data_IF_366342157688
#
_entry.id   IF_366342157688
#
_cell.length_a   1.000
_cell.length_b   1.000
_cell.length_c   1.000
_cell.angle_alpha   90.00
_cell.angle_beta   90.00
_cell.angle_gamma   90.00
#
_symmetry.space_group_name_H-M   'P 1'
#
loop_
_entity.id
_entity.type
_entity.pdbx_description
1 polymer ?
#
# COMPACT_ATOMS: atom_id res chain seq x y z
N UNK A 1 2.42 -40.72 -17.95
CA UNK A 1 3.10 -40.57 -19.18
C UNK A 1 4.54 -40.00 -18.87
N UNK A 2 5.65 -40.75 -19.03
CA UNK A 2 6.77 -40.80 -18.54
C UNK A 2 7.71 -39.13 -18.97
N UNK A 3 8.33 -38.91 -17.56
CA UNK A 3 8.71 -37.87 -17.65
C UNK A 3 10.30 -38.06 -17.97
N UNK A 4 10.72 -39.20 -18.82
CA UNK A 4 11.95 -40.00 -19.25
C UNK A 4 12.23 -39.20 -20.30
N UNK A 5 13.14 -38.20 -20.75
CA UNK A 5 13.50 -38.00 -21.84
C UNK A 5 13.79 -36.28 -22.13
N UNK A 6 13.43 -35.24 -21.23
CA UNK A 6 13.49 -33.70 -21.07
C UNK A 6 14.88 -33.32 -21.28
N UNK A 7 15.85 -32.41 -21.85
CA UNK A 7 16.88 -31.72 -21.02
C UNK A 7 16.49 -30.89 -19.74
N UNK A 8 17.46 -30.71 -19.31
CA UNK A 8 17.23 -29.91 -17.89
C UNK A 8 17.05 -28.26 -18.76
N UNK A 9 17.71 -27.93 -20.04
CA UNK A 9 16.79 -26.74 -20.13
C UNK A 9 15.35 -26.92 -20.60
N UNK A 10 15.16 -27.62 -21.48
CA UNK A 10 13.86 -27.68 -22.13
C UNK A 10 12.63 -28.27 -20.49
N UNK A 11 12.97 -28.65 -19.56
CA UNK A 11 12.27 -28.39 -18.66
C UNK A 11 12.25 -26.95 -17.79
N UNK A 12 13.12 -26.35 -17.60
CA UNK A 12 13.21 -25.00 -17.21
C UNK A 12 12.24 -23.73 -17.73
N UNK A 13 12.18 -24.38 -19.58
CA UNK A 13 11.52 -23.63 -20.33
C UNK A 13 10.32 -23.75 -20.42
N UNK A 14 9.99 -24.98 -20.00
CA UNK A 14 8.45 -25.42 -20.17
C UNK A 14 7.76 -25.32 -18.39
N UNK A 15 8.66 -24.87 -17.84
CA UNK A 15 8.44 -24.43 -16.41
C UNK A 15 8.09 -22.70 -16.47
N UNK A 16 8.00 -21.97 -17.73
CA UNK A 16 7.96 -20.83 -18.35
C UNK A 16 9.19 -20.15 -17.48
N UNK A 17 10.20 -20.29 -17.40
CA UNK A 17 11.51 -20.03 -16.93
C UNK A 17 12.26 -18.87 -18.35
N UNK A 18 13.22 -17.70 -17.98
CA UNK A 18 13.91 -17.39 -19.13
C UNK A 18 15.51 -17.16 -18.22
N UNK A 19 16.36 -18.15 -18.41
CA UNK A 19 17.62 -17.29 -17.87
C UNK A 19 18.23 -16.63 -18.82
N UNK A 20 18.77 -16.04 -18.09
CA UNK A 20 20.44 -15.13 -18.98
C UNK A 20 21.00 -14.96 -17.93
N UNK A 21 22.56 -14.95 -18.59
CA UNK A 21 23.98 -15.20 -17.94
C UNK A 21 24.32 -13.68 -18.10
N UNK A 22 24.78 -12.61 -17.08
CA UNK A 22 25.22 -11.47 -17.48
C UNK A 22 26.12 -11.54 -16.26
N UNK A 23 27.52 -10.45 -16.74
CA UNK A 23 29.06 -10.72 -16.00
C UNK A 23 28.35 -9.50 -14.61
N UNK A 24 28.91 -9.94 -13.77
CA UNK A 24 28.79 -9.41 -12.93
C UNK A 24 29.96 -8.09 -12.44
N UNK A 25 30.01 -7.72 -11.64
CA UNK A 25 30.82 -6.56 -11.66
C UNK A 25 32.17 -6.67 -10.74
N UNK A 26 32.30 -8.19 -10.68
CA UNK A 26 33.52 -8.23 -9.95
C UNK A 26 33.99 -9.21 -10.47
N UNK A 27 33.21 -10.00 -11.84
CA UNK A 27 34.05 -10.78 -12.74
C UNK A 27 33.86 -12.54 -12.65
N UNK A 28 32.58 -12.66 -11.56
CA UNK A 28 31.79 -13.66 -11.88
C UNK A 28 30.63 -13.87 -12.35
N UNK A 29 30.00 -14.69 -12.77
CA UNK A 29 29.16 -14.98 -13.63
C UNK A 29 28.16 -15.04 -12.62
N UNK A 30 26.83 -14.45 -13.27
CA UNK A 30 25.74 -14.00 -12.56
C UNK A 30 24.85 -14.60 -13.44
N UNK A 31 23.32 -15.21 -12.62
CA UNK A 31 22.54 -15.95 -13.76
C UNK A 31 21.30 -15.58 -13.27
N UNK A 32 20.06 -14.64 -14.17
CA UNK A 32 19.08 -13.73 -14.15
C UNK A 32 17.88 -15.28 -14.55
N UNK A 33 17.24 -15.26 -13.72
CA UNK A 33 15.75 -16.12 -14.14
C UNK A 33 14.48 -15.56 -13.50
N UNK A 34 13.87 -14.80 -14.67
CA UNK A 34 12.93 -14.72 -15.16
C UNK A 34 11.49 -15.24 -16.02
N UNK A 35 10.44 -14.85 -15.89
CA UNK A 35 8.95 -15.13 -16.39
C UNK A 35 7.93 -15.52 -15.17
N UNK A 36 7.58 -16.81 -15.79
CA UNK A 36 6.50 -17.56 -14.43
C UNK A 36 6.92 -17.70 -13.18
N UNK A 37 7.71 -16.98 -12.54
CA UNK A 37 8.45 -17.56 -11.18
C UNK A 37 7.32 -17.65 -10.46
N UNK A 38 6.43 -17.29 -9.87
CA UNK A 38 6.04 -17.59 -8.88
C UNK A 38 5.63 -19.14 -8.37
N UNK A 39 4.66 -19.39 -9.27
CA UNK A 39 4.50 -20.93 -9.19
C UNK A 39 5.68 -21.54 -8.88
N UNK A 40 6.62 -21.31 -8.74
CA UNK A 40 8.28 -22.32 -8.47
C UNK A 40 8.97 -21.81 -8.11
N UNK A 41 8.70 -20.53 -7.27
CA UNK A 41 9.88 -19.50 -6.46
C UNK A 41 10.52 -20.64 -5.27
N UNK A 42 9.61 -21.52 -4.85
CA UNK A 42 10.49 -22.37 -3.76
C UNK A 42 11.46 -22.88 -4.19
N UNK A 43 10.98 -23.75 -5.40
CA UNK A 43 12.16 -24.51 -5.92
C UNK A 43 13.44 -23.95 -6.31
N UNK A 44 12.89 -22.95 -6.97
CA UNK A 44 14.47 -21.59 -7.30
C UNK A 44 14.99 -21.13 -5.88
N UNK A 45 14.20 -20.73 -4.67
CA UNK A 45 15.23 -20.73 -3.52
C UNK A 45 15.64 -21.98 -3.00
N UNK A 46 15.51 -22.99 -3.07
CA UNK A 46 16.06 -24.41 -2.88
C UNK A 46 16.98 -24.43 -3.68
N UNK A 47 16.90 -24.34 -5.18
CA UNK A 47 17.96 -24.37 -5.92
C UNK A 47 19.33 -23.09 -5.78
N UNK A 48 19.36 -22.66 -5.03
CA UNK A 48 20.11 -21.46 -3.97
C UNK A 48 19.66 -19.93 -5.06
N UNK A 49 18.54 -19.65 -5.50
CA UNK A 49 18.45 -18.53 -6.20
C UNK A 49 17.84 -17.38 -5.30
N UNK A 50 18.16 -16.34 -5.12
CA UNK A 50 18.09 -15.30 -4.40
C UNK A 50 17.40 -13.64 -5.13
N UNK A 51 15.88 -13.91 -4.61
CA UNK A 51 15.22 -12.77 -5.30
C UNK A 51 15.64 -11.08 -5.12
N UNK A 52 15.97 -10.81 -6.55
CA UNK A 52 15.73 -9.06 -6.44
C UNK A 52 14.66 -8.36 -6.66
N UNK A 53 14.27 -7.74 -5.80
CA UNK A 53 12.82 -7.19 -5.98
C UNK A 53 13.17 -5.96 -6.83
N UNK A 54 13.79 -5.18 -7.24
CA UNK A 54 14.02 -3.89 -8.27
C UNK A 54 13.73 -4.37 -9.56
N UNK A 55 15.02 -5.68 -9.74
CA UNK A 55 15.18 -5.83 -11.15
C UNK A 55 13.69 -6.99 -11.55
N UNK A 56 12.98 -7.73 -10.26
CA UNK A 56 12.12 -8.58 -10.65
C UNK A 56 12.84 -9.96 -11.17
N UNK A 57 13.90 -10.73 -10.61
CA UNK A 57 14.24 -11.65 -11.28
C UNK A 57 15.23 -12.42 -9.68
N UNK A 58 15.31 -13.58 -10.04
CA UNK A 58 16.25 -14.41 -9.24
C UNK A 58 17.72 -13.95 -9.61
N UNK A 59 18.69 -14.05 -8.83
CA UNK A 59 19.92 -13.97 -9.21
C UNK A 59 20.19 -15.23 -8.51
N UNK A 60 21.18 -16.02 -9.36
CA UNK A 60 21.91 -17.07 -9.12
C UNK A 60 23.56 -17.02 -9.13
N UNK A 61 24.38 -16.96 -8.36
CA UNK A 61 25.71 -16.68 -8.89
C UNK A 61 26.37 -18.01 -8.80
N UNK A 62 27.98 -17.90 -9.89
CA UNK A 62 28.71 -19.04 -9.52
C UNK A 62 28.23 -19.82 -10.56
N UNK A 63 28.15 -21.49 -10.58
CA UNK A 63 27.96 -22.18 -11.99
C UNK A 63 26.55 -21.96 -12.55
N UNK A 64 26.42 -22.60 -13.43
CA UNK A 64 25.17 -22.55 -14.20
C UNK A 64 24.02 -23.00 -13.33
N UNK A 65 23.00 -22.70 -12.85
CA UNK A 65 21.58 -23.17 -12.19
C UNK A 65 21.16 -23.89 -13.00
N UNK A 66 21.30 -23.69 -14.40
CA UNK A 66 19.88 -24.65 -15.05
C UNK A 66 19.62 -26.46 -14.28
N UNK A 67 20.91 -27.27 -14.15
CA UNK A 67 20.54 -28.43 -13.43
C UNK A 67 20.04 -27.84 -12.51
N UNK A 68 20.57 -27.47 -11.19
CA UNK A 68 19.91 -27.58 -9.85
C UNK A 68 18.53 -26.75 -9.89
N UNK A 69 17.89 -25.89 -10.90
CA UNK A 69 16.64 -25.55 -11.06
C UNK A 69 16.24 -26.88 -11.58
N UNK A 70 16.55 -27.20 -12.45
CA UNK A 70 15.44 -28.44 -13.38
C UNK A 70 15.15 -30.04 -12.07
N UNK A 71 16.75 -30.09 -11.38
CA UNK A 71 16.30 -30.96 -10.34
C UNK A 71 15.17 -30.30 -8.98
N UNK A 72 15.27 -29.32 -9.16
CA UNK A 72 14.39 -28.89 -7.68
C UNK A 72 12.72 -28.77 -8.14
N UNK A 73 12.38 -28.51 -9.94
CA UNK A 73 11.26 -28.78 -10.68
C UNK A 73 10.68 -29.16 -10.26
N UNK A 74 11.97 -30.62 -10.96
CA UNK A 74 11.21 -32.26 -10.50
C UNK A 74 10.95 -33.06 -9.22
N UNK A 75 11.55 -32.50 -7.98
CA UNK A 75 11.60 -32.66 -6.75
C UNK A 75 10.05 -32.45 -6.47
N UNK A 76 9.55 -33.53 -5.40
CA UNK A 76 7.96 -33.86 -4.94
C UNK A 76 8.17 -32.44 -4.59
N UNK A 77 7.19 -31.17 -4.75
CA UNK A 77 6.73 -29.88 -3.88
C UNK A 77 6.20 -30.40 -2.16
N UNK A 78 7.30 -29.94 -1.87
CA UNK A 78 6.69 -30.43 -0.58
C UNK A 78 5.13 -30.47 -0.03
N UNK A 79 4.29 -31.26 0.32
CA UNK A 79 2.92 -31.54 0.44
C UNK A 79 2.24 -29.82 0.85
N UNK A 80 1.39 -29.53 -0.26
CA UNK A 80 0.73 -28.52 -0.03
C UNK A 80 0.32 -28.38 1.42
N UNK A 81 0.75 -27.39 2.65
CA UNK A 81 -0.48 -26.90 3.39
C UNK A 81 -1.30 -27.11 3.76
N UNK A 82 -2.81 -27.88 3.12
CA UNK A 82 -3.62 -27.21 2.26
C UNK A 82 -4.27 -28.69 1.69
N UNK A 83 -5.05 -29.68 1.95
CA UNK A 83 -5.90 -30.82 1.42
C UNK A 83 -6.79 -30.17 0.63
N UNK A 84 -6.90 -31.03 -0.67
CA UNK A 84 -7.69 -31.64 -1.85
C UNK A 84 -9.14 -31.79 -1.40
N UNK A 85 -10.27 -31.28 -1.65
CA UNK A 85 -11.32 -31.71 -1.32
C UNK A 85 -12.08 -33.14 -2.05
N UNK A 86 -11.42 -33.84 -1.15
CA UNK A 86 -11.36 -35.34 -0.99
C UNK A 86 -11.41 -35.59 0.45
N UNK A 87 -12.56 -36.33 0.71
CA UNK A 87 -12.65 -36.61 2.07
C UNK A 87 -11.34 -37.96 2.46
N UNK A 88 -10.64 -37.13 3.00
CA UNK A 88 -9.46 -38.03 3.73
C UNK A 88 -10.25 -39.44 4.31
N UNK A 89 -9.44 -40.67 4.37
CA UNK A 89 -10.01 -41.55 5.08
C UNK A 89 -9.19 -41.62 6.73
N UNK A 90 -9.80 -41.42 7.30
CA UNK A 90 -10.15 -41.47 8.91
C UNK A 90 -10.05 -40.11 9.43
N UNK A 91 -11.29 -39.95 10.53
CA UNK A 91 -11.42 -38.69 11.20
C UNK A 91 -10.39 -38.76 12.45
N UNK A 92 -9.64 -37.61 12.21
CA UNK A 92 -9.19 -36.96 13.65
C UNK A 92 -9.14 -35.38 13.61
N UNK A 93 -9.49 -34.56 14.38
CA UNK A 93 -9.48 -33.25 14.44
C UNK A 93 -9.00 -32.12 13.31
N UNK A 94 -10.17 -31.82 12.17
CA UNK A 94 -9.73 -30.72 11.38
C UNK A 94 -8.73 -29.96 12.02
N UNK A 95 -8.04 -29.17 11.20
CA UNK A 95 -6.86 -27.66 11.94
C UNK A 95 -8.59 -26.69 11.81
N UNK A 96 -7.88 -25.75 12.81
CA UNK A 96 -9.30 -24.90 13.19
C UNK A 96 -8.77 -23.93 12.15
N UNK A 97 -8.20 -23.83 11.20
CA UNK A 97 -8.14 -22.83 9.59
C UNK A 97 -9.32 -23.49 8.73
N UNK A 98 -9.55 -25.04 9.13
CA UNK A 98 -10.28 -25.70 7.93
C UNK A 98 -11.67 -25.06 8.06
N UNK A 99 -12.23 -24.42 6.47
CA UNK A 99 -13.79 -24.06 6.43
C UNK A 99 -13.65 -22.33 6.98
N UNK A 100 -12.32 -22.03 7.70
CA UNK A 100 -12.55 -20.56 8.18
C UNK A 100 -12.67 -19.47 7.00
N UNK A 101 -12.54 -19.59 5.68
CA UNK A 101 -12.05 -18.93 4.81
C UNK A 101 -14.10 -18.82 4.71
N UNK A 102 -14.76 -19.91 4.50
CA UNK A 102 -15.84 -19.27 4.24
C UNK A 102 -16.81 -18.56 5.51
N UNK A 103 -16.91 -19.58 6.71
CA UNK A 103 -16.89 -18.75 7.88
C UNK A 103 -17.16 -17.35 8.23
N UNK A 104 -15.42 -17.22 7.74
CA UNK A 104 -15.57 -15.18 7.65
C UNK A 104 -16.26 -15.00 6.89
N UNK A 105 -16.70 -15.70 5.34
CA UNK A 105 -17.15 -14.35 4.49
C UNK A 105 -18.88 -14.40 4.85
N UNK A 106 -19.25 -15.57 5.25
CA UNK A 106 -20.40 -15.81 5.77
C UNK A 106 -21.01 -14.97 6.90
N UNK A 107 -20.07 -14.39 8.10
CA UNK A 107 -19.91 -13.98 8.86
C UNK A 107 -20.11 -12.37 8.51
N UNK A 108 -19.42 -11.76 7.88
CA UNK A 108 -19.03 -10.75 7.05
C UNK A 108 -20.20 -10.46 6.24
N UNK A 109 -20.68 -11.11 5.78
CA UNK A 109 -22.01 -10.96 4.61
C UNK A 109 -23.31 -10.66 5.43
N UNK A 110 -23.43 -11.58 7.13
CA UNK A 110 -23.97 -11.15 7.83
C UNK A 110 -24.38 -10.08 8.58
N UNK A 111 -23.03 -9.99 9.16
CA UNK A 111 -22.91 -8.93 10.42
C UNK A 111 -22.22 -7.74 9.69
N UNK A 112 -21.79 -7.30 8.63
CA UNK A 112 -20.67 -6.46 8.33
C UNK A 112 -19.46 -6.68 8.99
N UNK A 113 -18.38 -5.22 8.63
CA UNK A 113 -17.37 -5.27 9.17
C UNK A 113 -18.10 -5.13 11.16
N UNK A 114 -18.77 -4.83 11.73
CA UNK A 114 -19.06 -5.01 12.60
C UNK A 114 -19.47 -6.56 13.65
N UNK A 115 -19.19 -7.41 13.04
CA UNK A 115 -18.88 -8.82 13.11
C UNK A 115 -17.97 -9.39 13.16
N UNK A 116 -16.99 -8.66 12.99
CA UNK A 116 -14.93 -9.07 12.39
C UNK A 116 -14.26 -8.10 13.15
N UNK A 117 -13.20 -8.66 13.54
CA UNK A 117 -12.31 -7.68 14.23
C UNK A 117 -11.39 -7.31 13.06
N UNK A 118 -10.52 -6.32 13.88
CA UNK A 118 -9.71 -5.66 12.50
C UNK A 118 -8.82 -6.49 11.64
N UNK A 119 -8.09 -7.63 11.83
CA UNK A 119 -7.09 -8.50 11.76
C UNK A 119 -8.08 -9.57 11.23
N UNK A 120 -9.30 -9.54 11.17
CA UNK A 120 -10.14 -10.35 10.49
C UNK A 120 -10.77 -10.34 9.40
N UNK A 121 -10.75 -8.53 9.29
CA UNK A 121 -11.14 -8.11 7.83
C UNK A 121 -10.26 -7.33 6.61
N UNK A 122 -8.73 -7.65 7.75
CA UNK A 122 -7.67 -8.05 6.62
C UNK A 122 -7.45 -9.43 6.02
N UNK A 123 -7.98 -10.26 7.14
CA UNK A 123 -8.00 -11.65 6.56
C UNK A 123 -8.77 -11.92 5.72
N UNK A 124 -9.86 -11.29 5.72
CA UNK A 124 -10.94 -11.26 4.07
C UNK A 124 -10.10 -10.73 3.06
N UNK A 125 -9.26 -9.45 2.92
CA UNK A 125 -9.07 -8.85 1.81
C UNK A 125 -7.81 -9.80 1.39
N UNK A 126 -6.86 -10.62 1.81
CA UNK A 126 -5.81 -10.98 2.11
C UNK A 126 -6.43 -12.95 1.43
N UNK A 127 -7.45 -12.97 1.76
CA UNK A 127 -8.16 -13.93 0.89
C UNK A 127 -8.17 -14.13 -0.77
N UNK A 128 -8.06 -13.45 -1.30
CA UNK A 128 -8.19 -12.65 -2.81
C UNK A 128 -7.17 -12.82 -3.17
N UNK A 129 -6.05 -12.49 -2.94
CA UNK A 129 -4.75 -12.47 -3.13
C UNK A 129 -3.83 -13.74 -2.80
N UNK A 130 -3.70 -14.23 -2.03
CA UNK A 130 -3.04 -15.17 -1.08
C UNK A 130 -4.13 -16.72 -1.21
N UNK A 131 -4.39 -17.56 -1.95
CA UNK A 131 -4.65 -18.85 -1.97
C UNK A 131 -4.26 -19.72 -1.48
N UNK A 132 -5.05 -20.53 -0.52
CA UNK A 132 -4.73 -21.85 0.26
C UNK A 132 -3.30 -21.91 1.24
N UNK A 133 -3.30 -20.29 1.75
CA UNK A 133 -2.79 -20.25 3.24
C UNK A 133 -3.25 -20.17 4.21
N UNK A 134 -2.89 -19.86 5.28
CA UNK A 134 -3.56 -19.18 6.46
C UNK A 134 -2.78 -17.80 6.84
N UNK A 135 -3.56 -17.06 6.41
CA UNK A 135 -2.93 -15.56 6.50
C UNK A 135 -3.08 -14.67 7.40
N UNK A 136 -4.18 -15.52 9.14
CA UNK A 136 -4.24 -15.06 10.40
C UNK A 136 -3.18 -14.61 10.59
N UNK A 137 -1.92 -15.17 10.75
CA UNK A 137 -0.69 -14.80 11.04
C UNK A 137 -0.16 -13.10 10.67
N UNK A 138 -0.18 -13.50 9.47
CA UNK A 138 0.44 -12.37 8.67
C UNK A 138 -0.42 -10.96 8.83
N UNK A 139 -2.15 -11.38 8.72
CA UNK A 139 -3.12 -10.42 9.13
C UNK A 139 -2.68 -9.88 10.33
N UNK A 140 -1.99 -10.13 11.81
CA UNK A 140 -1.78 -9.99 12.54
C UNK A 140 -0.75 -9.75 12.73
N UNK A 141 0.74 -9.84 11.97
CA UNK A 141 2.17 -9.10 11.64
C UNK A 141 1.74 -7.90 11.19
N UNK A 142 1.07 -7.90 10.49
CA UNK A 142 0.52 -6.27 9.76
C UNK A 142 -0.06 -5.50 10.61
N UNK A 143 -1.56 -5.71 11.66
CA UNK A 143 -1.90 -4.87 12.30
C UNK A 143 -0.92 -4.63 13.62
N UNK A 144 0.21 -5.28 13.81
CA UNK A 144 1.22 -5.11 14.96
C UNK A 144 2.22 -4.37 14.06
N UNK A 145 2.68 -4.83 13.03
CA UNK A 145 3.56 -3.44 12.38
C UNK A 145 3.00 -1.87 11.97
N UNK A 146 1.55 -1.82 11.49
CA UNK A 146 1.44 -0.30 11.28
C UNK A 146 0.64 0.20 11.94
N UNK A 147 -0.07 -1.20 13.46
CA UNK A 147 -0.57 -0.07 14.65
C UNK A 147 -2.50 -0.58 14.44
N UNK A 148 -3.01 -0.35 13.13
CA UNK A 148 -4.30 -0.49 13.01
C UNK A 148 -4.62 -0.96 11.61
N UNK A 149 -5.85 -1.23 11.02
CA UNK A 149 -6.31 -1.48 9.85
C UNK A 149 -5.96 -0.20 8.88
N UNK A 150 -6.57 0.59 9.70
CA UNK A 150 -6.21 1.93 8.48
C UNK A 150 -5.10 2.22 8.22
N UNK A 151 -3.96 2.14 9.33
CA UNK A 151 -2.83 1.96 9.39
C UNK A 151 -2.15 0.94 8.30
N UNK A 152 -2.52 -0.20 7.91
CA UNK A 152 -1.75 -0.93 7.08
C UNK A 152 -2.70 -0.73 5.56
N UNK A 153 -3.92 -0.29 5.38
CA UNK A 153 -4.40 0.46 4.22
C UNK A 153 -3.17 1.76 4.00
N UNK A 154 -2.59 2.62 4.86
CA UNK A 154 -1.89 3.42 4.60
C UNK A 154 -0.64 3.98 4.51
N UNK A 155 -0.05 2.43 4.75
CA UNK A 155 1.39 2.23 5.16
C UNK A 155 1.77 2.10 3.41
N UNK A 156 2.94 2.98 3.18
CA UNK A 156 3.85 3.67 1.93
C UNK A 156 4.15 1.86 0.98
N UNK A 157 3.89 1.74 -0.23
CA UNK A 157 4.48 0.56 -0.57
C UNK A 157 5.54 -0.30 -0.33
N UNK A 158 6.66 0.30 -0.43
CA UNK A 158 7.54 -0.30 -0.20
C UNK A 158 8.18 -0.86 1.49
N UNK A 159 7.43 0.05 2.64
CA UNK A 159 7.05 -0.58 3.83
C UNK A 159 6.16 -2.03 4.08
N UNK A 160 4.74 -2.38 3.23
CA UNK A 160 4.55 -3.13 3.04
C UNK A 160 5.24 -4.17 2.23
N UNK A 161 6.38 -3.95 0.81
CA UNK A 161 7.12 -5.12 0.34
C UNK A 161 8.29 -5.69 0.86
N UNK A 162 8.60 -5.29 2.55
CA UNK A 162 9.24 -5.44 3.43
C UNK A 162 8.85 -6.53 4.26
N UNK A 163 7.76 -7.38 3.89
CA UNK A 163 7.09 -8.14 4.60
C UNK A 163 6.53 -9.69 3.44
N UNK A 164 7.70 -10.69 3.91
CA UNK A 164 7.71 -11.75 2.71
C UNK A 164 6.87 -12.26 2.32
N UNK A 165 5.52 -12.88 3.18
CA UNK A 165 3.97 -13.17 2.89
C UNK A 165 3.55 -12.26 1.98
N UNK A 166 3.65 -11.25 1.98
CA UNK A 166 3.01 -10.19 1.19
C UNK A 166 3.54 -9.82 -0.34
N UNK A 167 2.40 -10.48 -1.15
CA UNK A 167 2.75 -10.74 -2.96
C UNK A 167 2.33 -8.92 -3.06
N UNK A 168 3.01 -8.85 -4.67
CA UNK A 168 2.37 -7.35 -5.15
C UNK A 168 1.17 -7.37 -5.41
N UNK A 169 0.52 -7.68 -5.56
CA UNK A 169 -1.09 -8.18 -5.85
C UNK A 169 -1.62 -7.88 -4.60
N UNK A 170 -0.98 -8.69 -3.61
CA UNK A 170 -1.60 -7.88 -2.36
C UNK A 170 -1.77 -6.58 -1.90
N UNK A 171 0.04 -5.88 -2.22
CA UNK A 171 0.16 -4.57 -2.19
C UNK A 171 -0.97 -3.93 -2.97
N UNK A 172 -1.54 -4.47 -4.18
CA UNK A 172 -2.27 -3.49 -4.55
C UNK A 172 -3.67 -3.62 -4.41
N UNK A 173 -3.70 -4.83 -4.49
CA UNK A 173 -5.18 -4.98 -3.78
C UNK A 173 -5.26 -3.96 -2.26
N UNK A 174 -4.52 -3.88 -1.44
CA UNK A 174 -4.76 -3.22 0.11
C UNK A 174 -4.37 -1.94 -0.32
N UNK A 175 -3.75 -1.13 -1.40
CA UNK A 175 -3.72 0.33 -2.03
C UNK A 175 -5.38 0.57 -2.90
N UNK A 176 -5.80 -0.25 -3.38
CA UNK A 176 -7.05 -0.02 -4.54
C UNK A 176 -8.01 -0.13 -3.37
N UNK A 177 -8.38 -0.55 -2.05
CA UNK A 177 -9.22 -0.48 -1.00
C UNK A 177 -8.89 1.00 -0.36
N UNK A 178 -7.79 1.30 -0.54
CA UNK A 178 -7.52 2.49 0.23
C UNK A 178 -8.17 3.63 -0.95
N UNK A 179 -7.62 3.89 -2.20
CA UNK A 179 -8.39 4.56 -2.77
C UNK A 179 -9.38 4.45 -2.81
N UNK A 180 -10.14 3.46 -2.78
CA UNK A 180 -11.88 3.76 -2.88
C UNK A 180 -12.10 4.23 -1.74
N UNK A 181 -12.25 4.19 -0.49
CA UNK A 181 -12.33 4.73 0.81
C UNK A 181 -12.43 5.73 0.58
N UNK A 182 -11.29 6.40 0.45
CA UNK A 182 -10.62 7.83 -0.30
C UNK A 182 -11.38 8.70 -1.33
N UNK A 183 -11.91 8.18 -1.84
CA UNK A 183 -12.93 8.25 -3.43
C UNK A 183 -14.32 9.06 -2.82
N UNK A 184 -14.96 7.64 -2.44
CA UNK A 184 -15.74 7.86 -1.57
C UNK A 184 -15.86 8.88 -0.73
N UNK A 185 -15.11 9.25 0.48
CA UNK A 185 -14.91 10.12 1.55
C UNK A 185 -14.89 11.23 0.35
N UNK A 186 -14.10 11.35 -0.61
CA UNK A 186 -13.90 12.91 -1.52
C UNK A 186 -15.19 13.12 -2.52
N UNK A 187 -16.00 12.36 -2.63
CA UNK A 187 -17.34 12.25 -2.96
C UNK A 187 -18.12 13.45 -2.33
N UNK A 188 -18.12 13.19 -0.93
CA UNK A 188 -19.35 13.39 0.46
C UNK A 188 -19.38 14.91 0.00
N UNK A 189 -18.27 16.10 0.05
CA UNK A 189 -18.57 17.08 -0.07
C UNK A 189 -17.64 17.71 -1.70
N UNK A 190 -17.52 16.72 -2.42
CA UNK A 190 -16.73 17.79 -3.68
C UNK A 190 -17.67 18.61 -4.25
N UNK A 191 -19.05 18.54 -4.56
CA UNK A 191 -19.76 19.13 -5.00
C UNK A 191 -20.71 20.28 -3.92
N UNK A 192 -20.11 19.99 -2.50
CA UNK A 192 -20.66 20.63 -1.56
C UNK A 192 -20.13 22.42 -1.00
N UNK A 193 -20.80 23.05 -0.43
CA UNK A 193 -20.21 24.47 -0.09
C UNK A 193 -19.13 23.67 1.05
N UNK A 194 -17.74 23.53 1.46
CA UNK A 194 -17.15 22.77 2.31
C UNK A 194 -17.25 23.55 3.75
N UNK A 195 -17.74 24.34 3.80
CA UNK A 195 -18.55 25.13 5.31
C UNK A 195 -19.65 24.76 5.76
N UNK A 196 -20.34 23.77 4.90
CA UNK A 196 -21.63 23.27 5.06
C UNK A 196 -20.99 21.67 5.75
N UNK A 197 -20.11 21.37 5.14
CA UNK A 197 -19.45 19.84 5.02
C UNK A 197 -18.09 20.06 5.73
N UNK A 198 -18.09 21.17 6.65
CA UNK A 198 -16.71 20.88 7.55
C UNK A 198 -16.47 19.33 8.03
N UNK A 199 -17.12 18.90 8.94
CA UNK A 199 -16.84 17.53 9.43
C UNK A 199 -16.53 16.81 8.27
N UNK A 200 -17.22 16.47 7.22
CA UNK A 200 -17.02 15.73 5.92
C UNK A 200 -15.02 16.04 5.79
N UNK A 201 -15.24 16.93 5.36
CA UNK A 201 -13.84 17.20 4.67
C UNK A 201 -12.67 16.85 5.76
N UNK A 202 -12.78 16.85 7.32
CA UNK A 202 -12.02 16.76 8.33
C UNK A 202 -11.83 14.95 8.31
N UNK A 203 -12.97 14.54 8.12
CA UNK A 203 -12.93 13.16 8.08
C UNK A 203 -12.06 12.36 7.26
N UNK A 204 -12.23 13.29 5.49
CA UNK A 204 -11.68 12.73 4.64
C UNK A 204 -9.98 13.32 4.56
N UNK A 205 -9.81 14.21 5.07
CA UNK A 205 -8.44 14.85 5.55
C UNK A 205 -7.69 14.11 6.58
N UNK A 206 -8.23 13.60 7.80
CA UNK A 206 -7.87 12.74 8.61
C UNK A 206 -7.85 10.96 8.09
N UNK A 207 -8.49 10.89 7.12
CA UNK A 207 -7.84 9.12 6.44
C UNK A 207 -7.50 9.40 5.42
N UNK A 208 -6.72 10.47 4.83
CA UNK A 208 -6.07 10.38 3.82
C UNK A 208 -4.70 11.11 3.99
N UNK A 209 -4.67 12.02 5.06
CA UNK A 209 -3.29 11.87 5.91
C UNK A 209 -2.94 11.69 7.51
N UNK A 210 -3.97 11.25 8.06
CA UNK A 210 -3.47 11.26 9.67
C UNK A 210 -2.65 9.49 9.76
N UNK A 211 -2.59 8.99 8.69
CA UNK A 211 -1.61 7.90 8.97
C UNK A 211 -0.43 8.10 7.81
N UNK A 212 0.10 9.40 7.85
CA UNK A 212 1.17 9.49 6.44
C UNK A 212 1.98 9.72 7.28
N UNK A 213 3.17 9.15 7.10
CA UNK A 213 4.29 8.91 7.95
C UNK A 213 5.57 9.93 7.46
N UNK A 214 5.38 10.63 6.52
CA UNK A 214 6.07 11.82 5.39
C UNK A 214 5.09 12.63 6.08
N UNK A 215 5.76 14.13 6.22
CA UNK A 215 4.77 15.31 6.00
C UNK A 215 4.50 15.74 4.69
N UNK A 216 3.15 15.84 4.60
CA UNK A 216 2.68 16.25 3.68
C UNK A 216 2.10 17.43 3.06
N UNK A 217 2.51 18.69 2.61
CA UNK A 217 1.66 19.70 2.67
C UNK A 217 0.41 19.87 1.65
N UNK A 218 -0.71 20.35 1.75
CA UNK A 218 -1.80 20.21 0.41
C UNK A 218 -2.37 21.12 0.99
N UNK A 219 -3.10 21.78 -0.64
CA UNK A 219 -3.77 23.05 -0.71
C UNK A 219 -5.32 22.79 -1.54
N UNK A 220 -6.98 22.93 -0.01
CA UNK A 220 -7.77 22.83 -0.75
C UNK A 220 -8.57 24.23 -1.86
N UNK A 221 -8.17 24.11 -3.45
CA UNK A 221 -8.92 25.44 -3.99
C UNK A 221 -10.43 25.35 -3.88
N UNK A 222 -10.85 26.49 -3.04
CA UNK A 222 -12.41 26.68 -3.50
C UNK A 222 -12.90 28.04 -4.17
N UNK A 223 -14.23 27.84 -5.23
CA UNK A 223 -14.39 29.16 -5.84
C UNK A 223 -15.19 29.41 -4.83
N UNK A 224 -15.95 30.64 -5.38
CA UNK A 224 -17.21 31.74 -4.92
C UNK A 224 -18.02 31.22 -3.67
N UNK A 225 -18.45 30.13 -4.27
CA UNK A 225 -19.38 29.24 -3.49
C UNK A 225 -18.98 28.09 -1.98
N UNK A 226 -17.78 28.59 -1.83
CA UNK A 226 -16.97 27.62 -1.33
C UNK A 226 -17.08 26.25 -1.14
N UNK A 227 -17.34 25.67 -2.49
CA UNK A 227 -17.17 24.34 -3.20
C UNK A 227 -15.64 24.35 -3.55
N UNK A 228 -14.83 22.75 -3.27
CA UNK A 228 -14.16 22.43 -3.68
C UNK A 228 -13.62 22.25 -5.04
N UNK A 229 -12.83 23.09 -5.55
CA UNK A 229 -12.42 23.33 -7.35
C UNK A 229 -11.61 22.14 -7.34
N UNK A 230 -10.87 22.40 -6.49
CA UNK A 230 -9.32 21.37 -6.52
C UNK A 230 -9.23 21.05 -5.35
N UNK A 231 -8.09 19.60 -5.20
CA UNK A 231 -7.65 19.18 -4.08
C UNK A 231 -5.71 18.87 -4.43
N UNK A 232 -4.97 19.33 -4.33
CA UNK A 232 -3.27 19.35 -4.64
C UNK A 232 -2.68 18.96 -3.51
N UNK A 233 -2.17 18.23 -3.53
CA UNK A 233 -0.16 17.71 -2.82
C UNK A 233 0.89 18.75 -3.28
N UNK A 234 1.16 19.84 -2.67
CA UNK A 234 2.08 20.50 -3.28
C UNK A 234 3.73 20.05 -2.40
N UNK A 235 3.62 19.45 -1.79
CA UNK A 235 5.27 19.31 -1.09
C UNK A 235 4.37 17.59 -0.39
N UNK A 236 5.56 16.56 -0.57
CA UNK A 236 5.64 15.20 -0.11
C UNK A 236 7.61 15.76 0.80
N UNK A 237 7.16 15.60 2.04
CA UNK A 237 8.57 15.53 2.58
C UNK A 237 9.75 14.63 2.28
N UNK A 238 10.72 14.85 2.46
CA UNK A 238 12.44 14.35 2.44
C UNK A 238 13.09 14.76 3.57
N UNK A 239 14.07 14.22 3.80
CA UNK A 239 14.91 14.89 4.80
C UNK A 239 15.47 16.24 4.22
N UNK A 240 15.51 16.78 3.09
CA UNK A 240 15.70 18.15 2.74
C UNK A 240 14.32 18.55 2.69
N UNK A 241 13.32 19.39 3.91
CA UNK A 241 12.92 20.28 3.15
C UNK A 241 12.64 21.46 2.04
N UNK A 242 11.80 21.89 0.63
CA UNK A 242 11.88 22.77 0.04
C UNK A 242 10.27 23.17 0.46
N UNK A 243 10.85 24.24 1.35
CA UNK A 243 9.63 25.10 1.78
C UNK A 243 8.32 25.19 1.02
N UNK A 244 7.31 25.46 1.55
CA UNK A 244 6.35 25.98 0.72
C UNK A 244 6.45 27.20 0.66
N UNK A 245 6.57 27.77 -0.52
CA UNK A 245 5.97 29.77 -1.18
C UNK A 245 5.13 29.99 -1.14
N UNK A 246 4.91 30.80 -0.46
CA UNK A 246 3.72 31.76 -0.58
C UNK A 246 3.03 31.99 -2.20
N UNK A 247 4.24 32.03 -2.76
CA UNK A 247 4.33 32.53 -4.32
C UNK A 247 3.58 31.75 -4.89
N UNK A 248 4.05 30.27 -4.46
CA UNK A 248 3.69 29.17 -6.03
C UNK A 248 2.04 28.88 -5.05
N UNK A 249 1.72 29.09 -4.12
CA UNK A 249 0.21 28.79 -3.52
C UNK A 249 -0.69 29.89 -3.76
N UNK A 250 -0.30 30.99 -4.11
CA UNK A 250 -1.20 32.31 -4.68
C UNK A 250 -0.64 31.80 -6.25
N UNK A 251 -0.08 31.86 -7.10
CA UNK A 251 0.24 31.22 -8.67
C UNK A 251 -0.90 30.08 -8.61
N UNK A 252 -0.93 29.00 -7.82
CA UNK A 252 -1.82 27.65 -8.69
C UNK A 252 -3.61 28.21 -8.08
N UNK A 253 -3.76 29.45 -6.80
CA UNK A 253 -5.12 29.71 -6.95
C UNK A 253 -5.49 30.75 -7.46
N UNK A 254 -4.38 31.14 -8.68
CA UNK A 254 -5.13 32.31 -9.59
C UNK A 254 -5.21 31.47 -10.99
N UNK A 255 -4.52 30.19 -11.11
CA UNK A 255 -4.45 29.45 -12.20
C UNK A 255 -5.65 28.66 -12.06
N UNK A 256 -6.18 28.65 -10.83
CA UNK A 256 -7.84 27.40 -10.75
C UNK A 256 -8.59 28.59 -10.13
N UNK A 257 -8.14 30.16 -10.51
CA UNK A 257 -9.33 31.09 -10.48
C UNK A 257 -10.72 30.89 -9.06
N UNK A 258 -9.35 30.37 -8.25
CA UNK A 258 -9.84 29.79 -6.38
C UNK A 258 -9.93 31.57 -6.11
N UNK A 259 -11.16 31.32 -5.43
CA UNK A 259 -11.37 33.06 -4.73
C UNK A 259 -11.36 32.42 -2.73
N UNK A 260 -10.79 31.54 -3.03
CA UNK A 260 -10.41 31.19 -1.28
C UNK A 260 -9.84 29.79 -1.13
N UNK A 261 -9.07 29.34 -0.48
CA UNK A 261 -8.48 28.11 -0.20
C UNK A 261 -7.69 27.44 1.45
N UNK A 262 -8.06 26.35 1.52
CA UNK A 262 -7.45 26.35 2.93
C UNK A 262 -6.41 25.02 2.50
N UNK A 263 -5.71 25.20 3.48
CA UNK A 263 -3.95 25.25 4.07
C UNK A 263 -4.30 23.50 4.42
N UNK A 264 -3.48 22.32 4.47
CA UNK A 264 -3.44 21.58 5.52
C UNK A 264 -1.86 20.81 5.32
N UNK A 265 -1.55 20.42 6.50
CA UNK A 265 -0.30 19.01 6.30
C UNK A 265 -0.43 18.46 7.31
N UNK A 266 0.28 17.48 7.52
CA UNK A 266 0.24 16.31 8.51
C UNK A 266 1.39 16.33 9.51
N UNK A 267 1.22 16.33 10.82
CA UNK A 267 2.67 16.22 11.65
C UNK A 267 2.61 14.63 12.18
N UNK A 268 3.58 13.79 11.73
CA UNK A 268 3.84 12.58 11.69
C UNK A 268 4.28 11.83 13.13
N UNK A 269 4.66 13.48 13.89
CA UNK A 269 5.04 13.10 15.06
C UNK A 269 3.47 12.73 16.20
N UNK A 270 2.31 12.69 15.97
CA UNK A 270 1.19 13.21 16.33
C UNK A 270 0.76 14.03 17.00
N UNK A 271 1.22 14.85 17.29
CA UNK A 271 1.17 15.89 17.55
C UNK A 271 0.34 17.75 16.63
N UNK A 272 -0.68 17.56 16.74
CA UNK A 272 -1.27 18.99 15.57
C UNK A 272 -0.71 20.07 16.22
N UNK A 273 -0.20 20.42 17.23
CA UNK A 273 0.12 21.66 18.04
C UNK A 273 1.27 22.30 16.63
N UNK A 274 1.11 23.72 15.91
CA UNK A 274 1.39 24.63 14.89
C UNK A 274 2.67 24.61 15.61
N UNK A 275 4.08 24.48 14.32
CA UNK A 275 5.08 25.37 15.16
C UNK A 275 5.53 26.72 14.61
N UNK A 276 6.56 27.43 14.96
CA UNK A 276 6.71 28.93 14.43
C UNK A 276 6.61 29.17 12.75
N UNK A 277 7.42 27.68 11.96
CA UNK A 277 6.92 27.81 10.57
C UNK A 277 6.02 27.77 10.09
N UNK A 278 4.57 26.84 10.78
CA UNK A 278 3.64 27.01 10.31
C UNK A 278 2.74 28.04 10.47
N UNK A 279 2.76 29.09 11.29
CA UNK A 279 2.59 30.03 11.81
C UNK A 279 3.12 31.52 10.95
N UNK A 280 4.21 31.86 10.40
CA UNK A 280 4.91 32.28 9.42
C UNK A 280 4.37 32.36 7.90
N UNK A 281 4.18 31.21 7.91
CA UNK A 281 3.96 30.41 6.25
C UNK A 281 2.13 30.71 6.63
N UNK A 282 1.33 30.22 6.92
CA UNK A 282 0.08 30.46 7.25
C UNK A 282 -0.37 32.40 7.16
N UNK A 283 0.46 33.45 7.88
CA UNK A 283 0.62 34.73 7.52
C UNK A 283 0.66 35.24 6.06
N UNK A 284 2.39 34.98 5.71
CA UNK A 284 2.44 35.16 4.54
C UNK A 284 1.80 34.73 3.45
N UNK A 285 0.97 33.51 3.70
CA UNK A 285 -0.43 33.17 2.29
C UNK A 285 -1.12 34.29 2.56
N UNK A 286 -1.69 34.15 3.60
CA UNK A 286 -3.05 35.27 3.99
C UNK A 286 -2.48 36.49 3.45
N UNK A 287 -1.83 37.15 3.81
CA UNK A 287 -1.60 38.75 3.44
C UNK A 287 -1.24 38.98 1.93
N UNK A 288 -0.87 38.27 1.04
CA UNK A 288 -0.69 37.70 -0.02
C UNK A 288 -2.08 37.27 -0.75
N UNK A 289 -2.60 36.54 0.08
CA UNK A 289 -3.58 36.17 -1.05
C UNK A 289 -4.99 37.34 -0.69
N UNK A 290 -5.38 37.87 0.40
CA UNK A 290 -6.02 39.26 0.71
C UNK A 290 -5.84 40.32 -0.40
N UNK A 291 -4.71 40.31 -0.77
CA UNK A 291 -4.31 41.82 -1.89
C UNK A 291 -4.54 41.00 -3.34
N UNK A 292 -5.31 39.71 -3.58
CA UNK A 292 -5.49 39.64 -4.64
C UNK A 292 -6.97 38.88 -4.78
N UNK A 293 -7.50 39.61 -3.39
CA UNK A 293 -9.28 38.58 -3.09
C UNK A 293 -8.99 37.27 -2.58
N UNK A 294 -7.82 36.21 -2.73
CA UNK A 294 -8.11 35.16 -2.70
C UNK A 294 -7.55 34.71 -0.98
N UNK A 295 -9.49 34.19 -0.55
CA UNK A 295 -9.26 33.85 0.90
C UNK A 295 -8.60 32.75 1.79
N UNK A 296 -7.54 33.12 2.50
CA UNK A 296 -7.11 31.44 3.44
C UNK A 296 -8.47 31.44 4.34
N UNK A 297 -8.97 30.18 3.99
CA UNK A 297 -10.58 29.85 5.02
C UNK A 297 -9.83 29.45 6.16
N UNK A 298 -8.63 28.82 6.18
CA UNK A 298 -8.05 27.70 7.19
C UNK A 298 -6.90 27.41 6.96
N UNK A 299 -5.88 27.07 8.24
CA UNK A 299 -5.08 25.99 8.27
C UNK A 299 -5.05 25.02 9.09
N UNK A 300 -5.04 23.47 8.43
CA UNK A 300 -5.28 22.55 9.07
C UNK A 300 -4.24 21.64 9.89
N UNK A 301 -3.59 21.36 10.71
CA UNK A 301 -2.90 20.79 11.19
C UNK A 301 -3.59 19.32 11.29
N UNK A 302 -3.76 18.28 10.30
CA UNK A 302 -3.85 16.55 11.08
C UNK A 302 -3.05 15.55 11.49
N UNK A 303 -3.15 14.92 12.37
CA UNK A 303 -2.58 13.91 13.21
C UNK A 303 -2.73 12.44 13.61
N UNK A 304 -2.68 11.50 13.52
CA UNK A 304 -3.24 10.14 13.90
C UNK A 304 -4.04 10.22 14.84
N UNK A 305 -4.11 11.11 15.66
CA UNK A 305 -5.02 11.48 17.44
C UNK A 305 -5.90 12.42 17.09
N UNK A 306 -5.40 13.48 16.37
CA UNK A 306 -6.53 14.59 16.33
C UNK A 306 -6.49 15.58 15.19
N UNK A 307 -6.56 16.57 15.46
CA UNK A 307 -5.88 17.92 14.07
C UNK A 307 -6.06 19.40 15.40
N UNK A 308 -5.52 20.53 14.69
CA UNK A 308 -5.77 21.60 15.19
C UNK A 308 -5.87 22.35 13.69
N UNK A 309 -6.59 23.94 13.79
CA UNK A 309 -7.22 24.87 13.29
C UNK A 309 -6.52 26.26 13.62
N UNK A 310 -6.11 26.78 12.68
CA UNK A 310 -5.65 28.09 12.96
C UNK A 310 -6.56 29.20 13.06
N UNK A 311 -7.90 28.75 12.67
CA UNK A 311 -8.95 29.44 13.19
C UNK A 311 -9.87 29.66 14.85
#
# INVERSE_FOLDING_TARGET
MDNAGKTDAEQVADAGLNLSERSSGNGSPEFHVSGETHAVRHALRRAGGTWDKLKRVWIFTGDDPTPAIASALSAEPPPPGGLSESDGPNGNEKPHYWGHRQRLRDRFMAQGSNGLADYELLELLLFFSIPRVDVKPLAKTLIEKFGSFAGVLAAEPDRLAEIDDLTYQSVVQLKAVQAAGLNMARAEFAEQPVLKSWSKLLQYLKAHMGHETKEQFRIVFLNTKNAVTADEVQQHGTVNHTPVYPREVIKRALDLGATALIMVHNHPSGDPTPSQADIDMTTEVMEAGERLGIMLHDHIIISKHGHSSFK
#
